data_IF_178325099053
#
_entry.id   IF_178325099053
#
_cell.length_a   1.000
_cell.length_b   1.000
_cell.length_c   1.000
_cell.angle_alpha   90.00
_cell.angle_beta   90.00
_cell.angle_gamma   90.00
#
_symmetry.space_group_name_H-M   'P 1'
#
loop_
_entity.id
_entity.type
_entity.pdbx_description
1 polymer ?
#
# COMPACT_ATOMS: atom_id res chain seq x y z
N UNK A 1 14.87 4.42 -10.64
CA UNK A 1 13.87 3.12 -10.55
C UNK A 1 12.64 4.01 -10.98
N UNK A 2 12.00 3.14 -10.77
CA UNK A 2 10.12 3.66 -11.31
C UNK A 2 9.87 4.49 -10.22
N UNK A 3 10.61 4.82 -8.99
CA UNK A 3 10.32 6.04 -8.19
C UNK A 3 10.06 7.13 -8.88
N UNK A 4 10.77 7.58 -9.87
CA UNK A 4 10.79 8.56 -10.62
C UNK A 4 9.64 8.97 -11.29
N UNK A 5 9.36 8.28 -11.79
CA UNK A 5 7.94 7.79 -12.93
C UNK A 5 7.04 8.06 -11.90
N UNK A 6 6.94 7.36 -10.60
CA UNK A 6 5.78 7.45 -9.67
C UNK A 6 5.95 8.19 -8.82
N UNK A 7 6.54 9.28 -8.78
CA UNK A 7 6.89 10.26 -7.39
C UNK A 7 5.94 10.95 -8.00
N UNK A 8 5.57 11.25 -8.93
CA UNK A 8 4.76 12.84 -9.21
C UNK A 8 3.55 12.54 -9.11
N UNK A 9 3.36 11.18 -9.39
CA UNK A 9 1.65 10.45 -9.35
C UNK A 9 1.32 9.93 -8.06
N UNK A 10 2.17 9.75 -7.72
CA UNK A 10 1.94 9.43 -6.08
C UNK A 10 1.71 10.62 -5.21
N UNK A 11 2.36 11.29 -5.41
CA UNK A 11 2.00 12.22 -4.31
C UNK A 11 0.45 13.01 -4.24
N UNK A 12 -0.08 12.08 -5.32
CA UNK A 12 -1.36 12.94 -5.46
C UNK A 12 -2.07 11.86 -4.97
N UNK A 13 -1.51 10.42 -5.07
CA UNK A 13 -2.20 9.36 -4.79
C UNK A 13 -3.27 9.32 -3.26
N UNK A 14 -4.09 8.34 -3.69
CA UNK A 14 -4.68 8.20 -2.32
C UNK A 14 -4.79 7.10 -1.64
N UNK A 15 -4.09 6.56 -2.47
CA UNK A 15 -4.12 4.71 -1.90
C UNK A 15 -2.66 4.22 -2.45
N UNK A 16 -2.33 2.87 -1.71
CA UNK A 16 -1.19 2.49 -2.16
C UNK A 16 -1.23 1.18 -2.91
N UNK A 17 -0.79 1.03 -3.62
CA UNK A 17 -0.75 -0.60 -4.14
C UNK A 17 0.03 -1.30 -3.03
N UNK A 18 0.20 -3.06 -3.92
CA UNK A 18 0.69 -4.14 -3.07
C UNK A 18 2.13 -3.60 -3.14
N UNK A 19 2.83 -3.47 -4.64
CA UNK A 19 3.80 -3.37 -4.62
C UNK A 19 4.34 -2.04 -3.26
N UNK A 20 3.58 -1.59 -3.31
CA UNK A 20 4.40 -0.17 -2.47
C UNK A 20 3.82 -0.74 -1.21
N UNK A 21 3.46 -1.32 -0.81
CA UNK A 21 3.23 -1.65 0.60
C UNK A 21 4.30 -2.81 0.92
N UNK A 22 5.10 -3.33 -0.14
CA UNK A 22 6.32 -4.30 -0.28
C UNK A 22 6.88 -3.33 0.15
N UNK A 23 7.55 -2.14 -0.53
CA UNK A 23 9.02 -1.48 -0.65
C UNK A 23 8.74 -0.68 0.35
N UNK A 24 7.56 0.07 1.45
CA UNK A 24 7.25 0.66 2.11
C UNK A 24 8.05 -0.34 3.49
N UNK A 25 7.85 -1.41 3.63
CA UNK A 25 7.56 -2.10 4.82
C UNK A 25 9.16 -2.92 4.70
N UNK A 26 9.38 -3.67 3.10
CA UNK A 26 10.56 -4.14 2.59
C UNK A 26 10.22 -5.21 3.30
N UNK A 27 8.99 -5.59 2.41
CA UNK A 27 8.44 -7.34 2.86
C UNK A 27 8.17 -8.23 1.69
N UNK A 28 8.36 -9.54 1.40
CA UNK A 28 7.90 -9.74 0.55
C UNK A 28 5.94 -9.42 -0.17
N UNK A 29 6.37 -10.03 -1.54
CA UNK A 29 4.64 -9.84 -1.75
C UNK A 29 3.92 -10.86 -0.63
N UNK A 30 4.50 -11.74 -0.45
CA UNK A 30 3.30 -13.14 0.09
C UNK A 30 3.01 -12.12 1.87
N UNK A 31 3.78 -11.54 2.11
CA UNK A 31 4.04 -10.96 3.36
C UNK A 31 2.82 -9.87 3.26
N UNK A 32 3.15 -8.72 2.14
CA UNK A 32 1.87 -8.12 2.10
C UNK A 32 0.23 -8.57 1.85
N UNK A 33 0.57 -9.43 1.28
CA UNK A 33 -0.87 -9.76 1.01
C UNK A 33 -1.28 -10.48 2.61
N UNK A 34 -0.63 -10.72 3.26
CA UNK A 34 -0.88 -11.56 4.80
C UNK A 34 -1.86 -10.43 5.09
N UNK A 35 -0.98 -9.51 5.39
CA UNK A 35 -0.42 -8.21 6.10
C UNK A 35 -2.05 -7.95 5.80
N UNK A 36 -2.68 -7.54 4.20
CA UNK A 36 -3.66 -7.40 3.95
C UNK A 36 -5.03 -7.91 4.18
N UNK A 37 -4.87 -9.26 4.21
CA UNK A 37 -5.85 -10.35 4.73
C UNK A 37 -5.96 -10.34 5.85
N UNK A 38 -5.59 -9.59 7.09
CA UNK A 38 -5.47 -9.05 8.17
C UNK A 38 -6.53 -8.16 8.46
N UNK A 39 -6.86 -7.08 7.55
CA UNK A 39 -7.44 -5.99 7.69
C UNK A 39 -7.03 -5.32 8.93
N UNK A 40 -6.22 -4.56 9.05
CA UNK A 40 -5.46 -4.04 9.92
C UNK A 40 -5.25 -2.90 9.40
N UNK A 41 -5.83 -2.57 8.01
CA UNK A 41 -5.69 -0.60 7.15
C UNK A 41 -6.88 -1.14 6.09
N UNK A 42 -7.67 -0.15 6.15
CA UNK A 42 -8.44 -0.25 4.66
C UNK A 42 -7.79 -0.86 3.59
N UNK A 43 -8.32 -2.04 3.04
CA UNK A 43 -8.77 -2.04 1.38
C UNK A 43 -9.69 -2.48 0.76
N UNK A 44 -9.39 -1.46 -0.60
CA UNK A 44 -10.10 -2.66 -1.78
C UNK A 44 -10.02 -2.72 -2.77
N UNK A 45 -10.73 -3.54 -3.43
CA UNK A 45 -10.16 -4.60 -5.20
C UNK A 45 -10.79 -3.98 -5.95
N UNK A 46 -10.05 -3.23 -6.62
CA UNK A 46 -10.90 -2.43 -7.94
C UNK A 46 -10.18 -2.85 -8.93
N UNK A 47 -11.34 -4.29 -9.94
CA UNK A 47 -10.83 -4.79 -10.70
C UNK A 47 -10.11 -6.12 -10.23
N UNK A 48 -8.90 -5.74 -11.29
CA UNK A 48 -7.59 -7.36 -10.52
C UNK A 48 -6.65 -6.47 -9.39
N UNK A 49 -6.86 -5.00 -8.94
CA UNK A 49 -5.86 -5.02 -8.31
C UNK A 49 -6.54 -4.41 -6.77
N UNK A 50 -5.11 -4.70 -6.29
CA UNK A 50 -5.97 -4.41 -4.49
C UNK A 50 -5.18 -2.49 -4.36
N UNK A 51 -6.21 -1.89 -3.68
CA UNK A 51 -5.61 -0.59 -3.65
C UNK A 51 -5.52 -0.19 -1.68
N UNK A 52 -4.92 -0.02 -1.03
CA UNK A 52 -4.94 0.40 0.57
C UNK A 52 -5.07 1.85 0.40
N UNK A 53 -6.08 2.31 1.54
CA UNK A 53 -6.24 3.59 2.02
C UNK A 53 -4.93 3.87 2.44
N UNK A 54 -4.30 5.13 1.83
CA UNK A 54 -3.16 5.75 2.16
C UNK A 54 -3.33 6.37 3.21
N UNK A 55 -4.62 6.88 3.99
CA UNK A 55 -4.40 7.62 5.54
C UNK A 55 -4.48 6.57 6.38
N UNK A 56 -5.40 5.48 6.19
CA UNK A 56 -5.53 4.16 6.63
C UNK A 56 -3.86 3.05 7.22
N UNK A 57 -3.43 3.11 6.33
CA UNK A 57 -2.39 2.45 6.16
C UNK A 57 -1.16 3.56 6.97
N UNK A 58 -0.82 4.81 6.62
CA UNK A 58 0.04 5.37 7.50
C UNK A 58 -0.95 6.07 9.27
N UNK A 59 -2.01 5.34 9.23
CA UNK A 59 -2.07 5.55 10.52
C UNK A 59 -1.89 4.44 11.12
N UNK A 60 -2.09 3.08 10.63
CA UNK A 60 -1.97 2.29 11.55
C UNK A 60 -0.36 1.62 11.44
N UNK A 61 1.04 2.20 10.40
CA UNK A 61 2.18 2.28 10.93
C UNK A 61 2.43 2.91 11.98
N UNK A 62 1.99 4.28 11.82
CA UNK A 62 2.93 5.22 12.68
C UNK A 62 1.96 4.57 14.57
N UNK A 63 1.39 4.16 14.31
CA UNK A 63 0.61 3.59 16.05
C UNK A 63 1.26 2.14 15.72
N UNK A 64 1.21 1.35 15.05
CA UNK A 64 2.08 0.21 15.22
C UNK A 64 3.18 0.20 15.42
#
# INVERSE_FOLDING_TARGET
KREKAKSAFDSEKRAYSVDDIMEILDISRSSAYILIKKNLFRSVKIGNQLRISKASFDKWLDNG
#
